data_IF_217691463705
#
_entry.id   IF_217691463705
#
_cell.length_a   1.000
_cell.length_b   1.000
_cell.length_c   1.000
_cell.angle_alpha   90.00
_cell.angle_beta   90.00
_cell.angle_gamma   90.00
#
_symmetry.space_group_name_H-M   'P 1'
#
loop_
_entity.id
_entity.type
_entity.pdbx_description
1 polymer ?
#
# COMPACT_ATOMS: atom_id res chain seq x y z
N UNK A 1 14.02 0.40 10.03
CA UNK A 1 14.98 -0.46 10.02
C UNK A 1 15.38 -1.23 10.97
N UNK A 2 16.93 -1.52 10.92
CA UNK A 2 16.76 -2.30 12.59
C UNK A 2 16.90 -1.56 13.64
N UNK A 3 17.11 -0.02 13.29
CA UNK A 3 17.48 1.06 14.81
C UNK A 3 15.91 1.31 15.00
N UNK A 4 15.00 0.84 14.54
CA UNK A 4 13.33 1.23 14.48
C UNK A 4 12.79 2.93 13.82
N UNK A 5 13.67 3.30 13.49
CA UNK A 5 13.40 4.70 13.19
C UNK A 5 12.43 4.79 11.58
N UNK A 6 12.97 4.22 10.91
CA UNK A 6 12.27 3.80 9.89
C UNK A 6 11.05 2.43 9.62
N UNK A 7 10.10 3.09 9.43
CA UNK A 7 9.21 2.14 8.77
C UNK A 7 8.70 2.37 7.28
N UNK A 8 8.48 1.17 7.07
CA UNK A 8 8.08 1.44 5.15
C UNK A 8 6.61 0.83 4.93
N UNK A 9 5.64 1.77 4.01
CA UNK A 9 4.57 1.35 3.18
C UNK A 9 4.83 1.19 2.33
N UNK A 10 4.98 -0.52 1.67
CA UNK A 10 4.78 -0.15 0.50
C UNK A 10 3.69 -1.25 -0.36
N UNK A 11 3.08 -0.13 -1.24
CA UNK A 11 2.14 -0.34 -1.68
C UNK A 11 2.21 -0.43 -3.50
N UNK A 12 1.62 -1.88 -3.81
CA UNK A 12 1.72 -2.36 -5.15
C UNK A 12 0.63 -2.09 -6.01
N UNK A 13 -0.02 -1.03 -6.89
CA UNK A 13 -1.10 -1.97 -7.58
C UNK A 13 -0.83 -3.36 -8.45
N UNK A 14 -1.86 -3.77 -8.80
CA UNK A 14 -2.13 -4.92 -9.73
C UNK A 14 -3.30 -5.43 -10.66
N UNK A 15 -3.36 -6.22 -11.47
CA UNK A 15 -4.67 -6.31 -12.22
C UNK A 15 -5.33 -5.52 -12.80
N UNK A 16 -4.42 -4.89 -13.17
CA UNK A 16 -4.60 -3.42 -14.76
C UNK A 16 -3.63 -3.84 -15.14
N UNK A 17 -3.94 -4.23 -16.78
CA UNK A 17 -3.69 -3.99 -17.99
C UNK A 17 -3.26 -2.93 -18.67
N UNK A 18 -1.93 -2.80 -18.79
CA UNK A 18 -1.15 -1.73 -19.16
C UNK A 18 -0.53 -0.97 -18.24
N UNK A 19 -1.26 -1.17 -16.78
CA UNK A 19 -0.37 -0.11 -15.90
C UNK A 19 0.31 -0.68 -15.03
N UNK A 20 -0.20 -2.13 -14.28
CA UNK A 20 0.31 -3.05 -13.22
C UNK A 20 0.01 -4.14 -13.13
N UNK A 21 0.98 -5.10 -13.27
CA UNK A 21 0.28 -6.88 -13.31
C UNK A 21 0.31 -7.41 -11.82
N UNK A 22 1.21 -6.25 -10.92
CA UNK A 22 1.25 -6.36 -9.22
C UNK A 22 2.61 -7.23 -9.47
N UNK A 23 3.08 -7.99 -8.33
CA UNK A 23 4.16 -8.39 -8.14
C UNK A 23 4.23 -9.92 -7.28
N UNK A 24 5.00 -10.48 -7.42
CA UNK A 24 4.90 -11.74 -6.91
C UNK A 24 5.21 -11.42 -4.94
N UNK A 25 5.13 -12.21 -3.98
CA UNK A 25 5.27 -12.16 -2.64
C UNK A 25 7.16 -12.13 -2.64
N UNK A 26 7.79 -12.79 -3.29
CA UNK A 26 9.43 -12.96 -3.45
C UNK A 26 9.56 -11.50 -3.54
N UNK A 27 9.25 -11.18 -4.84
CA UNK A 27 10.10 -9.91 -5.37
C UNK A 27 9.24 -9.11 -4.28
N UNK A 28 7.87 -8.83 -3.83
CA UNK A 28 7.50 -7.49 -2.90
C UNK A 28 8.93 -7.46 -1.53
N UNK A 29 9.20 -9.03 -1.02
CA UNK A 29 10.15 -9.37 0.15
C UNK A 29 11.77 -8.78 -0.21
N UNK A 30 12.21 -9.08 -1.64
CA UNK A 30 13.40 -8.76 -2.37
C UNK A 30 13.35 -6.86 -2.27
N UNK A 31 12.17 -6.39 -2.92
CA UNK A 31 12.02 -4.73 -2.28
C UNK A 31 12.08 -4.19 -0.81
N UNK A 32 11.37 -5.24 0.16
CA UNK A 32 11.63 -4.58 1.27
C UNK A 32 13.00 -4.64 1.91
N UNK A 33 13.71 -5.91 1.17
CA UNK A 33 15.00 -6.71 1.58
C UNK A 33 16.11 -5.13 1.10
N UNK A 34 15.70 -4.62 0.22
CA UNK A 34 16.22 -3.36 -0.68
C UNK A 34 16.67 -2.31 -0.40
N UNK A 35 15.35 -1.98 0.24
CA UNK A 35 15.40 -0.94 0.90
C UNK A 35 15.84 -0.41 2.30
N UNK A 36 15.96 -1.75 3.15
CA UNK A 36 16.71 -2.24 4.19
C UNK A 36 15.86 -1.53 5.12
N UNK A 37 14.64 -3.09 5.32
CA UNK A 37 13.58 -3.36 5.51
C UNK A 37 14.16 -4.29 6.48
N UNK A 38 14.11 -4.60 7.77
CA UNK A 38 14.79 -5.57 8.66
C UNK A 38 13.79 -6.47 9.11
N UNK A 39 12.44 -6.05 9.33
CA UNK A 39 11.66 -7.44 9.11
C UNK A 39 10.55 -6.28 8.25
N UNK A 40 10.21 -7.20 7.41
CA UNK A 40 8.34 -7.08 7.27
C UNK A 40 7.42 -8.00 6.90
N UNK A 41 6.22 -7.40 7.20
CA UNK A 41 4.51 -8.30 7.21
C UNK A 41 4.13 -7.96 5.96
N UNK A 42 3.52 -8.94 4.83
CA UNK A 42 2.18 -8.96 4.44
C UNK A 42 0.84 -8.57 4.85
N UNK A 43 0.43 -7.68 4.25
CA UNK A 43 -0.92 -7.37 4.75
C UNK A 43 -2.14 -7.92 3.63
N UNK A 44 -3.26 -7.64 3.63
CA UNK A 44 -4.52 -7.99 2.40
C UNK A 44 -4.13 -6.93 1.22
N UNK A 45 -4.11 -7.59 0.11
CA UNK A 45 -3.46 -7.37 -0.91
C UNK A 45 -4.81 -7.48 -2.01
N UNK A 46 -4.56 -7.32 -3.39
CA UNK A 46 -5.15 -7.29 -4.68
C UNK A 46 -6.05 -6.16 -4.33
N UNK A 47 -7.48 -6.34 -4.21
CA UNK A 47 -8.51 -5.60 -4.97
C UNK A 47 -8.70 -4.45 -3.70
N UNK A 48 -7.89 -5.38 -1.88
CA UNK A 48 -8.33 -4.05 -1.03
C UNK A 48 -7.13 -3.39 -0.78
N UNK A 49 -6.07 -3.37 -1.92
CA UNK A 49 -4.31 -2.54 -1.80
C UNK A 49 -5.22 -1.43 -2.14
N UNK A 50 -5.07 0.09 -1.00
CA UNK A 50 -5.83 1.13 -1.50
C UNK A 50 -4.68 2.21 -0.08
N UNK A 51 -3.98 3.17 -0.23
CA UNK A 51 -3.67 4.15 0.17
C UNK A 51 -4.04 5.24 -0.21
N UNK A 52 -4.34 6.05 1.27
CA UNK A 52 -4.77 7.45 1.28
C UNK A 52 -4.31 7.77 1.94
N UNK A 53 -4.20 9.85 1.38
CA UNK A 53 -3.96 10.66 2.33
C UNK A 53 -5.18 11.99 2.79
N UNK A 54 -4.81 12.48 4.02
CA UNK A 54 -5.57 13.41 4.35
C UNK A 54 -4.80 14.66 3.54
N UNK A 55 -5.72 15.75 3.02
CA UNK A 55 -5.46 16.63 2.01
C UNK A 55 -6.42 18.34 2.73
N UNK A 56 -6.07 19.16 2.43
CA UNK A 56 -7.54 20.14 2.66
C UNK A 56 -8.41 20.31 2.41
N UNK A 57 -8.31 19.64 1.07
CA UNK A 57 -9.71 18.85 0.37
C UNK A 57 -10.55 17.84 0.75
N UNK A 58 -10.29 16.78 1.45
CA UNK A 58 -10.22 15.81 1.85
C UNK A 58 -9.43 14.27 1.80
N UNK A 59 -9.90 13.15 2.05
CA UNK A 59 -9.50 12.42 1.83
C UNK A 59 -8.70 12.43 0.64
N UNK A 60 -7.49 12.22 -0.57
CA UNK A 60 -7.53 11.60 -1.55
C UNK A 60 -6.43 9.93 -1.56
N UNK A 61 -6.68 9.43 -2.37
CA UNK A 61 -6.05 7.88 -3.17
C UNK A 61 -4.65 8.37 -3.75
N UNK A 62 -4.05 7.71 -3.18
CA UNK A 62 -2.71 8.42 -4.00
C UNK A 62 -2.33 6.96 -4.97
N UNK A 63 -2.85 5.77 -4.68
CA UNK A 63 -2.93 4.36 -5.80
C UNK A 63 -3.79 4.18 -6.72
N UNK A 64 -3.59 3.19 -7.57
CA UNK A 64 -4.97 2.87 -8.12
C UNK A 64 -5.51 1.45 -8.17
N UNK A 65 -6.33 1.37 -6.69
CA UNK A 65 -6.82 0.28 -6.49
C UNK A 65 -7.94 -0.19 -7.72
N UNK A 66 -8.13 -1.20 -7.26
CA UNK A 66 -9.27 -1.92 -8.49
C UNK A 66 -10.22 -3.52 -8.20
N UNK A 67 -11.19 -2.83 -7.85
CA UNK A 67 -12.48 -3.63 -7.35
C UNK A 67 -13.43 -4.21 -8.63
N UNK A 68 -13.69 -5.69 -8.76
CA UNK A 68 -14.74 -6.12 -9.41
C UNK A 68 -14.02 -6.01 -11.31
N UNK A 69 -12.60 -5.75 -11.25
CA UNK A 69 -11.71 -5.49 -12.64
C UNK A 69 -12.27 -4.22 -12.94
N UNK A 70 -12.33 -3.00 -12.27
CA UNK A 70 -12.83 -1.75 -12.60
C UNK A 70 -11.40 -0.96 -11.70
N UNK A 71 -10.56 -0.43 -13.02
CA UNK A 71 -9.91 0.43 -12.14
C UNK A 71 -10.27 1.68 -11.55
N UNK A 72 -9.48 2.18 -10.54
CA UNK A 72 -9.93 3.13 -9.76
C UNK A 72 -11.43 2.98 -9.15
N UNK A 73 -11.80 1.74 -8.66
CA UNK A 73 -12.75 1.29 -7.80
C UNK A 73 -12.20 0.92 -6.87
N UNK A 74 -12.60 1.72 -5.87
CA UNK A 74 -12.23 1.14 -4.17
C UNK A 74 -12.95 -0.54 -3.47
N UNK A 75 -12.34 -0.64 -3.03
CA UNK A 75 -12.56 -2.06 -2.25
C UNK A 75 -13.16 -2.00 -0.94
N UNK A 76 -14.92 -2.35 -0.49
CA UNK A 76 -15.25 -1.91 0.78
C UNK A 76 -14.24 -2.95 1.49
N UNK A 77 -13.42 -2.64 3.00
CA UNK A 77 -12.66 -3.51 3.73
C UNK A 77 -12.98 -3.13 5.34
N UNK A 78 -12.78 -4.07 5.94
CA UNK A 78 -13.02 -4.24 7.11
C UNK A 78 -12.21 -3.20 8.22
N UNK A 79 -11.37 -3.05 7.70
CA UNK A 79 -9.89 -2.75 8.80
C UNK A 79 -9.20 -1.67 8.26
N UNK A 80 -8.45 -0.79 8.62
CA UNK A 80 -7.36 0.26 7.98
C UNK A 80 -6.49 0.22 8.95
N UNK A 81 -5.28 0.32 8.42
CA UNK A 81 -4.14 1.05 8.90
C UNK A 81 -3.57 2.48 8.80
N UNK A 82 -3.54 3.45 9.77
CA UNK A 82 -3.81 4.96 9.68
C UNK A 82 -2.83 5.19 10.60
N UNK A 83 -2.05 6.33 9.70
CA UNK A 83 -0.80 6.83 10.90
C UNK A 83 -0.88 8.49 10.65
N UNK A 84 -1.20 8.91 12.18
CA UNK A 84 -1.40 10.69 12.34
C UNK A 84 0.12 10.81 13.04
N UNK A 85 0.69 12.25 12.38
CA UNK A 85 1.75 13.08 13.62
C UNK A 85 1.15 13.13 14.61
N UNK A 86 1.59 12.77 15.90
CA UNK A 86 0.94 13.16 17.26
C UNK A 86 1.78 14.47 17.10
N UNK A 87 0.32 14.71 18.35
CA UNK A 87 0.31 16.67 18.05
C UNK A 87 1.19 16.32 19.52
N UNK A 88 2.42 17.19 19.04
CA UNK A 88 3.70 17.42 20.00
C UNK A 88 3.09 18.81 21.04
#
# INVERSE_FOLDING_TARGET
DAMGERLWLIVVDGKQRHYSHGITLSQLAQIATDLGADAALNLDGGGSTTLVTATPEGAAILNAPTHTRLPMRERPVANQLGFRAADL
#
